data_IF_520815620160
#
_entry.id   IF_520815620160
#
_cell.length_a   1.000
_cell.length_b   1.000
_cell.length_c   1.000
_cell.angle_alpha   90.00
_cell.angle_beta   90.00
_cell.angle_gamma   90.00
#
_symmetry.space_group_name_H-M   'P 1'
#
loop_
_entity.id
_entity.type
_entity.pdbx_description
1 polymer ?
#
# COMPACT_ATOMS: atom_id res chain seq x y z
N UNK A 1 8.00 24.34 47.61
CA UNK A 1 7.88 22.80 47.02
C UNK A 1 7.83 23.39 45.92
N UNK A 2 8.14 23.17 44.56
CA UNK A 2 7.82 23.43 43.28
C UNK A 2 7.24 21.44 42.58
N UNK A 3 6.20 21.71 42.30
CA UNK A 3 5.34 20.27 41.98
C UNK A 3 5.63 20.33 40.58
N UNK A 4 6.32 19.37 40.32
CA UNK A 4 7.18 18.88 38.91
C UNK A 4 6.00 18.31 38.17
N UNK A 5 5.37 18.93 36.86
CA UNK A 5 4.36 18.07 36.67
C UNK A 5 4.78 17.31 35.14
N UNK A 6 4.93 16.12 35.64
CA UNK A 6 5.70 15.39 34.20
C UNK A 6 4.50 14.95 33.61
N UNK A 7 4.64 15.36 32.64
CA UNK A 7 3.15 15.61 31.40
C UNK A 7 3.88 13.71 30.52
N UNK A 8 2.91 12.82 30.98
CA UNK A 8 3.57 11.68 30.24
C UNK A 8 2.93 11.62 29.15
N UNK A 9 3.73 11.90 27.81
CA UNK A 9 3.46 11.95 26.73
C UNK A 9 2.87 10.66 26.10
N UNK A 10 1.83 10.43 25.88
CA UNK A 10 1.49 9.33 25.28
C UNK A 10 1.93 9.34 24.08
N UNK A 11 3.11 8.09 23.29
CA UNK A 11 3.54 8.56 22.49
C UNK A 11 2.66 6.94 22.00
N UNK A 12 1.09 7.66 20.97
CA UNK A 12 1.06 6.63 20.73
C UNK A 12 1.88 6.54 19.15
N UNK A 13 1.69 5.40 18.85
CA UNK A 13 1.99 5.36 17.21
C UNK A 13 1.55 5.65 15.90
N UNK A 14 1.72 6.90 15.56
CA UNK A 14 1.19 7.11 14.25
C UNK A 14 0.19 6.08 12.93
N UNK A 15 -1.06 6.40 13.64
CA UNK A 15 -1.91 5.04 12.76
C UNK A 15 -1.68 4.88 11.30
N UNK A 16 -0.96 6.14 10.77
CA UNK A 16 -0.76 6.17 9.14
C UNK A 16 0.88 6.30 9.32
N UNK A 17 1.21 5.80 7.95
CA UNK A 17 2.27 5.33 7.09
C UNK A 17 3.12 7.41 7.03
N UNK A 18 3.92 7.59 7.64
CA UNK A 18 4.93 8.73 6.80
C UNK A 18 6.19 8.37 6.00
N UNK A 19 6.00 7.22 5.35
CA UNK A 19 6.76 6.65 4.64
C UNK A 19 6.32 7.51 3.16
N UNK A 20 6.89 7.90 1.96
CA UNK A 20 6.39 8.63 1.04
C UNK A 20 5.88 7.88 -0.02
N UNK A 21 4.24 8.69 -0.38
CA UNK A 21 3.65 8.53 -1.26
C UNK A 21 3.15 9.31 -1.72
N UNK A 22 2.82 9.65 -3.15
CA UNK A 22 2.12 10.13 -4.38
C UNK A 22 1.81 9.96 -5.68
N UNK A 23 0.52 9.40 -5.62
CA UNK A 23 0.23 8.36 -6.63
C UNK A 23 -1.34 8.82 -6.71
N UNK A 24 -1.26 9.21 -8.15
CA UNK A 24 -2.67 9.84 -8.62
C UNK A 24 -2.86 9.28 -10.33
N UNK A 25 -3.59 7.90 -10.61
CA UNK A 25 -4.01 7.31 -11.64
C UNK A 25 -5.48 7.20 -12.24
N UNK A 26 -5.03 7.45 -13.77
CA UNK A 26 -7.19 7.30 -13.98
C UNK A 26 -6.88 5.96 -15.14
N UNK A 27 -7.31 5.07 -14.28
CA UNK A 27 -7.59 4.20 -14.97
C UNK A 27 -8.79 3.69 -16.18
N UNK A 28 -8.78 5.49 -16.53
CA UNK A 28 -9.94 5.54 -17.28
C UNK A 28 -9.49 5.94 -18.81
N UNK A 29 -7.85 6.10 -18.74
CA UNK A 29 -6.86 6.44 -19.80
C UNK A 29 -6.54 4.74 -20.33
N UNK A 30 -6.47 3.86 -19.68
CA UNK A 30 -5.61 2.48 -19.62
C UNK A 30 -6.97 1.27 -19.99
N UNK A 31 -7.86 1.46 -19.22
CA UNK A 31 -8.54 0.20 -19.01
C UNK A 31 -7.93 -0.76 -18.61
N UNK A 32 -7.10 -0.78 -17.48
CA UNK A 32 -6.81 -2.03 -17.37
C UNK A 32 -7.23 -2.96 -16.15
N UNK A 33 -7.83 -4.14 -16.38
CA UNK A 33 -8.32 -5.30 -15.86
C UNK A 33 -7.88 -5.30 -14.43
N UNK A 34 -6.30 -5.51 -14.24
CA UNK A 34 -6.09 -5.86 -13.13
C UNK A 34 -6.43 -5.51 -12.15
N UNK A 35 -6.02 -3.80 -12.59
CA UNK A 35 -6.27 -2.11 -11.24
C UNK A 35 -8.04 -2.87 -11.27
N UNK A 36 -8.43 -2.30 -12.36
CA UNK A 36 -10.21 -2.15 -12.43
C UNK A 36 -10.43 -3.34 -11.28
N UNK A 37 -10.53 -4.60 -11.28
CA UNK A 37 -10.73 -5.55 -10.55
C UNK A 37 -10.79 -5.52 -8.80
N UNK A 38 -9.36 -4.83 -8.59
CA UNK A 38 -9.07 -4.20 -7.35
C UNK A 38 -10.08 -3.02 -6.90
N UNK A 39 -9.77 -2.27 -7.45
CA UNK A 39 -10.94 -0.73 -7.66
C UNK A 39 -12.53 -0.80 -7.83
N UNK A 40 -12.79 -2.34 -7.64
CA UNK A 40 -14.44 -2.57 -7.96
C UNK A 40 -14.86 -2.67 -6.12
N UNK A 41 -15.43 -1.49 -5.94
CA UNK A 41 -16.51 -2.07 -4.95
C UNK A 41 -16.61 -3.28 -4.27
N UNK A 42 -17.23 -3.76 -5.35
CA UNK A 42 -18.14 -5.26 -4.91
C UNK A 42 -16.97 -6.67 -5.06
N UNK A 43 -15.84 -6.06 -5.29
CA UNK A 43 -14.57 -7.12 -5.74
C UNK A 43 -13.73 -7.29 -4.46
N UNK A 44 -14.45 -7.35 -3.60
CA UNK A 44 -14.09 -6.95 -2.25
C UNK A 44 -12.82 -8.03 -1.29
N UNK A 45 -12.05 -7.83 -0.98
CA UNK A 45 -11.04 -9.05 -0.53
C UNK A 45 -9.93 -8.86 -1.64
N UNK A 46 -9.81 -8.29 -2.94
CA UNK A 46 -8.62 -8.19 -4.01
C UNK A 46 -7.95 -7.09 -3.74
N UNK A 47 -6.66 -7.15 -3.97
CA UNK A 47 -5.80 -6.71 -3.43
C UNK A 47 -4.72 -6.52 -4.53
N UNK A 48 -4.06 -5.41 -5.63
CA UNK A 48 -3.20 -5.32 -6.72
C UNK A 48 -1.94 -4.04 -5.74
N UNK A 49 -0.93 -5.01 -6.19
CA UNK A 49 0.35 -4.49 -6.28
C UNK A 49 0.53 -3.43 -7.04
N UNK A 50 0.87 -2.32 -7.20
CA UNK A 50 1.21 -1.25 -8.30
C UNK A 50 2.74 -1.05 -8.24
N UNK A 51 3.71 -1.29 -8.95
CA UNK A 51 5.32 -0.59 -8.60
C UNK A 51 5.25 0.10 -10.47
N UNK A 52 6.32 0.60 -10.06
CA UNK A 52 6.72 1.57 -11.12
C UNK A 52 8.27 0.66 -11.72
N UNK A 53 8.33 0.23 -12.81
CA UNK A 53 9.83 -0.25 -13.89
C UNK A 53 9.99 0.76 -14.66
N UNK A 54 11.40 0.48 -15.09
CA UNK A 54 11.88 1.46 -16.04
C UNK A 54 12.54 0.67 -17.10
N UNK A 55 11.93 0.45 -18.59
CA UNK A 55 12.73 -0.31 -19.46
C UNK A 55 13.00 0.64 -20.78
N UNK A 56 14.04 0.68 -21.01
CA UNK A 56 14.88 0.95 -22.12
C UNK A 56 14.66 2.84 -21.97
N UNK A 57 14.64 3.34 -20.55
CA UNK A 57 14.53 4.37 -20.72
C UNK A 57 12.93 5.66 -20.70
N UNK A 58 11.73 4.31 -20.93
CA UNK A 58 10.70 4.69 -20.52
C UNK A 58 9.84 4.03 -19.52
N UNK A 59 9.24 5.03 -18.24
CA UNK A 59 8.54 4.56 -16.92
C UNK A 59 7.50 3.72 -17.43
N UNK A 60 7.07 2.74 -16.59
CA UNK A 60 5.97 1.79 -16.49
C UNK A 60 5.35 1.15 -14.85
N UNK A 61 4.28 1.73 -15.22
CA UNK A 61 3.54 0.92 -14.01
C UNK A 61 2.98 -0.72 -14.29
N UNK A 62 3.47 -1.16 -13.29
CA UNK A 62 3.38 -2.81 -13.40
C UNK A 62 2.37 -3.30 -12.09
N UNK A 63 1.05 -4.20 -12.40
CA UNK A 63 0.07 -4.31 -11.88
C UNK A 63 -0.21 -6.07 -11.81
N UNK A 64 0.01 -6.67 -10.15
CA UNK A 64 -0.14 -7.88 -10.17
C UNK A 64 -1.35 -7.70 -8.90
N UNK A 65 -2.49 -8.39 -9.26
CA UNK A 65 -3.96 -8.26 -8.23
C UNK A 65 -3.40 -10.04 -7.76
N UNK A 66 -3.97 -9.87 -6.27
CA UNK A 66 -4.37 -11.46 -5.45
C UNK A 66 -5.18 -12.57 -6.09
N UNK A 67 -5.66 -12.05 -7.14
CA UNK A 67 -7.16 -13.10 -7.90
C UNK A 67 -5.85 -14.03 -9.55
N UNK A 68 -4.73 -13.11 -9.14
CA UNK A 68 -3.78 -13.66 -10.36
C UNK A 68 -3.43 -13.12 -11.51
N UNK A 69 -3.95 -11.92 -11.72
CA UNK A 69 -3.90 -11.40 -13.11
C UNK A 69 -2.66 -10.40 -12.60
N UNK A 70 -2.12 -10.27 -14.06
CA UNK A 70 -0.87 -9.05 -14.18
C UNK A 70 -0.77 -8.59 -15.27
N UNK A 71 -0.42 -7.19 -15.16
CA UNK A 71 -0.52 -6.51 -16.57
C UNK A 71 0.37 -4.98 -16.12
N UNK A 72 1.27 -5.01 -17.54
CA UNK A 72 2.05 -3.82 -17.53
C UNK A 72 1.43 -2.48 -18.47
N UNK A 73 1.66 -1.46 -17.70
CA UNK A 73 0.98 -0.29 -18.69
C UNK A 73 2.14 0.99 -18.99
N UNK A 74 2.60 1.25 -20.16
CA UNK A 74 3.25 2.62 -20.08
C UNK A 74 2.85 3.82 -20.16
N UNK A 75 3.39 4.69 -19.42
CA UNK A 75 2.93 5.94 -18.86
C UNK A 75 3.41 6.38 -19.89
N UNK A 76 2.21 7.33 -20.37
CA UNK A 76 1.68 8.60 -20.72
C UNK A 76 3.02 9.47 -20.79
N UNK A 77 3.08 10.66 -21.41
CA UNK A 77 3.90 11.44 -20.61
C UNK A 77 3.42 12.75 -19.40
N UNK A 78 1.73 12.83 -19.93
CA UNK A 78 1.03 13.22 -18.17
C UNK A 78 1.58 12.72 -17.10
N UNK A 79 1.68 11.60 -17.47
CA UNK A 79 1.79 10.36 -16.30
C UNK A 79 3.08 10.68 -15.69
N UNK A 80 3.87 10.51 -16.47
CA UNK A 80 5.78 10.71 -16.09
C UNK A 80 5.31 12.00 -15.76
N UNK A 81 4.76 13.27 -16.25
CA UNK A 81 4.92 14.52 -15.06
C UNK A 81 4.39 14.98 -13.99
N UNK A 82 3.68 13.67 -13.99
CA UNK A 82 3.04 13.04 -12.77
C UNK A 82 3.81 13.08 -11.26
N UNK A 83 5.00 12.31 -11.31
CA UNK A 83 6.27 12.23 -10.49
C UNK A 83 5.64 11.67 -9.72
N UNK A 84 5.08 10.22 -10.14
CA UNK A 84 4.83 9.10 -9.16
C UNK A 84 6.21 9.00 -8.04
N UNK A 85 5.48 8.83 -6.71
CA UNK A 85 5.78 7.92 -6.00
C UNK A 85 5.59 7.04 -4.87
N UNK A 86 5.46 5.73 -5.24
CA UNK A 86 4.89 4.67 -4.76
C UNK A 86 5.97 3.89 -3.80
N UNK A 87 5.42 4.75 -2.57
CA UNK A 87 6.03 4.04 -1.13
C UNK A 87 8.00 4.05 -1.16
N UNK A 88 7.86 2.68 -0.21
CA UNK A 88 8.90 2.48 -0.12
C UNK A 88 9.15 1.26 -1.61
N UNK A 89 10.45 1.09 -1.98
CA UNK A 89 10.96 -0.01 -2.69
C UNK A 89 9.67 0.35 -4.15
N UNK A 90 9.46 1.57 -4.28
CA UNK A 90 8.49 1.84 -5.56
C UNK A 90 7.02 1.01 -5.51
N UNK A 91 7.00 0.39 -4.78
CA UNK A 91 5.53 -0.25 -4.36
C UNK A 91 4.75 -0.12 -3.28
N UNK A 92 3.14 -0.05 -3.67
CA UNK A 92 1.90 0.26 -3.09
C UNK A 92 1.48 -1.28 -3.04
N UNK A 93 0.00 -0.92 -2.51
CA UNK A 93 -0.90 -2.48 -2.81
C UNK A 93 -2.02 -1.35 -2.57
N UNK A 94 -3.05 -1.58 -3.14
CA UNK A 94 -4.44 -0.81 -2.90
C UNK A 94 -5.68 -1.88 -3.21
N UNK A 95 -6.86 -1.45 -2.51
CA UNK A 95 -8.26 -2.64 -3.19
C UNK A 95 -9.08 -2.30 -1.83
N UNK A 96 -10.33 -2.66 -2.22
CA UNK A 96 -11.12 -3.05 -0.84
C UNK A 96 -10.95 -3.91 0.01
N UNK A 97 -11.19 -3.55 1.49
CA UNK A 97 -10.88 -4.92 2.22
C UNK A 97 -12.43 -5.09 2.85
N UNK A 98 -12.52 -6.72 3.66
CA UNK A 98 -13.87 -7.35 3.79
C UNK A 98 -14.51 -7.00 4.67
N UNK A 99 -13.06 -6.85 5.58
CA UNK A 99 -13.79 -6.62 7.42
C UNK A 99 -14.58 -5.12 7.93
N UNK A 100 -13.61 -4.08 7.18
CA UNK A 100 -14.06 -2.76 7.97
C UNK A 100 -14.22 -2.22 6.66
N UNK A 101 -15.35 -0.95 6.60
CA UNK A 101 -15.64 0.36 6.24
C UNK A 101 -14.89 1.58 6.80
N UNK A 102 -14.10 1.81 6.00
CA UNK A 102 -13.28 2.93 6.37
C UNK A 102 -14.41 4.25 5.52
N UNK A 103 -14.24 5.79 6.35
CA UNK A 103 -14.99 6.71 5.56
C UNK A 103 -14.90 6.40 4.18
N UNK A 104 -14.21 5.84 2.97
CA UNK A 104 -13.52 5.73 1.92
C UNK A 104 -14.66 3.95 1.40
N UNK A 105 -15.73 3.85 1.60
CA UNK A 105 -16.26 2.99 1.46
C UNK A 105 -15.42 1.39 1.77
N UNK A 106 -14.48 1.37 2.40
CA UNK A 106 -12.95 0.46 2.82
C UNK A 106 -12.34 0.17 1.64
N UNK A 107 -12.17 0.90 0.86
CA UNK A 107 -10.89 1.24 -0.10
C UNK A 107 -9.82 2.16 0.81
N UNK A 108 -8.20 1.21 0.94
CA UNK A 108 -7.35 1.32 1.54
C UNK A 108 -6.39 1.01 0.34
N UNK A 109 -4.98 1.48 1.00
CA UNK A 109 -4.01 1.54 0.00
C UNK A 109 -2.98 1.34 1.43
N UNK A 110 -1.70 0.50 1.25
CA UNK A 110 -0.53 -0.36 2.36
C UNK A 110 0.58 0.24 1.62
N UNK A 111 2.27 -0.02 2.46
CA UNK A 111 3.12 0.55 1.61
C UNK A 111 3.58 -1.29 1.50
N UNK A 112 4.22 -1.48 0.12
CA UNK A 112 4.85 -2.99 0.03
C UNK A 112 5.90 -3.56 0.60
N UNK A 113 6.46 -2.30 1.72
CA UNK A 113 7.44 -3.39 2.52
C UNK A 113 6.87 -3.60 3.81
N UNK A 114 7.30 -4.47 4.68
CA UNK A 114 7.42 -5.08 5.48
C UNK A 114 8.21 -3.59 6.68
N UNK A 115 7.05 -3.12 7.28
CA UNK A 115 7.53 -2.48 8.30
C UNK A 115 8.36 -2.90 9.58
N UNK A 116 8.59 -4.26 10.28
CA UNK A 116 9.41 -4.79 10.88
C UNK A 116 10.83 -4.82 10.48
N UNK A 117 10.81 -5.46 8.99
CA UNK A 117 12.10 -5.75 8.74
C UNK A 117 12.48 -4.47 8.23
N UNK A 118 11.82 -3.38 7.27
CA UNK A 118 12.52 -1.51 7.47
C UNK A 118 13.01 -1.07 8.53
N UNK A 119 12.32 -1.41 9.71
CA UNK A 119 12.81 -0.40 10.97
C UNK A 119 14.16 -1.09 11.35
N UNK A 120 14.05 -2.71 12.24
CA UNK A 120 15.01 -3.44 12.83
C UNK A 120 15.97 -3.32 11.86
N UNK A 121 15.92 -3.60 10.40
CA UNK A 121 17.07 -3.77 8.95
C UNK A 121 17.80 -2.01 8.75
N UNK A 122 17.30 -0.88 9.38
CA UNK A 122 17.80 0.39 8.96
C UNK A 122 17.93 0.41 7.55
N UNK A 123 16.75 -0.12 6.75
CA UNK A 123 17.00 -0.38 5.61
C UNK A 123 15.75 -0.11 4.97
N UNK A 124 15.59 1.05 4.26
CA UNK A 124 14.74 1.66 3.40
C UNK A 124 14.78 1.34 1.91
N UNK A 125 14.07 0.95 1.37
CA UNK A 125 14.17 0.37 -0.19
C UNK A 125 14.59 -1.25 -0.41
N UNK A 126 14.84 -2.28 0.63
CA UNK A 126 15.16 -3.04 0.37
C UNK A 126 14.20 -4.15 -0.77
N UNK A 127 14.57 -4.57 -1.47
CA UNK A 127 13.73 -5.43 -2.28
C UNK A 127 13.34 -6.78 -1.76
N UNK A 128 14.23 -7.22 -0.60
CA UNK A 128 14.15 -8.81 0.52
C UNK A 128 13.02 -8.24 1.34
N UNK A 129 12.23 -7.25 1.18
CA UNK A 129 11.07 -6.74 2.19
C UNK A 129 9.99 -6.71 1.34
N UNK A 130 10.08 -6.65 0.13
CA UNK A 130 8.58 -6.36 -0.22
C UNK A 130 7.71 -7.81 -0.01
N UNK A 131 6.56 -7.77 0.52
CA UNK A 131 5.57 -8.35 0.70
C UNK A 131 5.16 -9.13 0.19
N UNK A 132 4.64 -10.43 -0.05
CA UNK A 132 4.24 -11.29 -1.15
C UNK A 132 2.60 -11.69 -0.78
N UNK A 133 1.26 -10.77 -0.98
CA UNK A 133 0.12 -11.26 -1.35
C UNK A 133 -0.12 -12.56 -1.79
N UNK A 134 -1.49 -13.54 -1.30
CA UNK A 134 -1.84 -14.54 -1.37
C UNK A 134 -3.58 -14.04 -1.98
N UNK A 135 -4.42 -15.32 -2.62
CA UNK A 135 -5.33 -14.90 -2.93
C UNK A 135 -6.44 -14.43 -1.97
N UNK A 136 -6.29 -14.80 -0.47
CA UNK A 136 -7.22 -14.24 1.00
C UNK A 136 -7.05 -13.52 1.10
N UNK A 137 -5.79 -12.26 0.42
CA UNK A 137 -5.88 -10.95 1.46
C UNK A 137 -4.97 -10.99 2.58
N UNK A 138 -3.97 -11.99 2.75
CA UNK A 138 -3.32 -12.16 3.31
C UNK A 138 -1.77 -11.92 2.71
N UNK A 139 -1.18 -10.63 3.18
CA UNK A 139 0.34 -10.58 3.57
C UNK A 139 1.69 -11.07 4.10
N UNK A 140 2.41 -11.96 3.38
CA UNK A 140 4.12 -12.48 4.12
C UNK A 140 4.64 -11.48 3.78
N UNK A 141 5.88 -11.31 4.79
CA UNK A 141 7.38 -10.96 4.88
C UNK A 141 7.74 -12.46 3.90
N UNK A 142 8.72 -12.34 2.69
CA UNK A 142 9.49 -13.28 2.61
C UNK A 142 10.79 -13.78 3.39
N UNK A 143 11.38 -12.51 4.13
CA UNK A 143 12.54 -12.49 5.07
C UNK A 143 12.33 -13.12 6.42
N UNK A 144 11.17 -12.09 7.08
CA UNK A 144 10.86 -12.22 8.38
C UNK A 144 9.62 -13.45 8.75
N UNK A 145 9.14 -14.10 7.45
CA UNK A 145 7.67 -14.83 7.59
C UNK A 145 6.84 -13.91 8.40
N UNK A 146 6.71 -12.44 9.21
CA UNK A 146 5.31 -12.31 9.21
C UNK A 146 4.09 -12.21 8.05
N UNK A 147 3.09 -11.92 8.92
CA UNK A 147 1.82 -12.18 8.00
C UNK A 147 1.17 -11.09 8.31
N UNK A 148 0.71 -10.46 7.23
CA UNK A 148 -0.66 -9.44 7.95
C UNK A 148 -1.69 -9.49 6.92
N UNK A 149 -2.91 -9.12 7.83
CA UNK A 149 -4.45 -9.34 6.85
C UNK A 149 -4.94 -8.50 5.83
N UNK A 150 -4.86 -8.14 5.18
CA UNK A 150 -4.94 -6.99 4.25
C UNK A 150 -6.56 -6.29 4.31
N UNK A 151 -7.25 -7.99 4.43
CA UNK A 151 -8.79 -7.26 4.91
C UNK A 151 -9.16 -7.28 5.88
N UNK A 152 -8.70 -6.77 6.91
CA UNK A 152 -8.75 -6.23 8.31
C UNK A 152 -7.53 -5.35 8.82
N UNK A 153 -6.97 -4.36 7.97
CA UNK A 153 -6.51 -2.89 7.75
C UNK A 153 -5.14 -3.46 8.36
N UNK A 154 -4.38 -4.29 7.52
CA UNK A 154 -2.93 -4.69 7.76
C UNK A 154 -2.79 -5.25 9.03
N UNK A 155 -3.44 -6.06 9.90
CA UNK A 155 -3.08 -6.72 11.69
C UNK A 155 -1.78 -7.92 11.27
N UNK A 156 -0.83 -7.92 12.21
CA UNK A 156 -0.19 -8.68 12.04
C UNK A 156 -1.29 -9.89 12.85
N UNK A 157 -1.12 -11.17 12.03
CA UNK A 157 -1.53 -12.29 12.22
C UNK A 157 -0.57 -13.52 12.40
N UNK A 158 0.72 -13.41 12.06
CA UNK A 158 1.97 -14.06 12.20
C UNK A 158 3.34 -13.01 13.10
N UNK A 159 3.21 -12.90 14.11
CA UNK A 159 4.26 -12.17 14.79
C UNK A 159 4.27 -11.74 15.95
N UNK A 160 5.73 -11.30 16.75
CA UNK A 160 5.25 -10.96 17.87
C UNK A 160 4.38 -9.58 18.85
N UNK A 161 4.23 -9.45 19.66
CA UNK A 161 3.40 -8.39 20.70
C UNK A 161 3.68 -7.18 20.36
N UNK A 162 4.72 -7.21 19.69
CA UNK A 162 5.01 -5.60 19.44
C UNK A 162 5.67 -5.24 18.08
N UNK A 163 5.01 -5.98 17.19
CA UNK A 163 5.41 -6.04 15.71
C UNK A 163 4.26 -4.87 15.05
N UNK A 164 4.93 -3.97 14.59
CA UNK A 164 4.27 -3.15 13.27
C UNK A 164 3.26 -3.65 12.42
N UNK A 165 2.34 -3.35 12.22
CA UNK A 165 1.14 -3.51 11.41
C UNK A 165 1.49 -3.16 10.15
N UNK A 166 1.14 -3.64 8.87
CA UNK A 166 1.26 -2.86 7.60
C UNK A 166 1.49 -1.56 7.72
N UNK A 167 2.16 -1.10 7.06
CA UNK A 167 2.08 0.67 6.85
C UNK A 167 0.59 1.12 5.93
N UNK A 168 -0.26 1.87 6.49
CA UNK A 168 -1.72 2.16 5.96
C UNK A 168 -1.06 3.67 5.26
N UNK A 169 -1.32 4.02 4.72
CA UNK A 169 -1.57 5.61 4.08
C UNK A 169 -2.48 5.89 4.24
N UNK A 170 -3.03 7.11 4.49
CA UNK A 170 -4.34 8.27 5.50
C UNK A 170 -4.90 8.24 3.89
N UNK A 171 -4.48 9.21 3.07
CA UNK A 171 -5.43 10.15 2.22
C UNK A 171 -5.44 8.95 0.98
N UNK A 172 -6.30 8.41 0.76
CA UNK A 172 -6.83 7.18 -0.55
C UNK A 172 -8.28 7.10 -1.12
N UNK A 173 -7.99 7.61 -2.36
CA UNK A 173 -9.53 7.83 -3.03
C UNK A 173 -9.44 7.09 -4.38
N UNK A 174 -10.40 6.37 -4.27
CA UNK A 174 -11.11 5.88 -5.67
C UNK A 174 -12.41 5.91 -6.17
N UNK A 175 -12.18 6.30 -7.36
CA UNK A 175 -13.85 6.96 -7.88
C UNK A 175 -14.52 5.67 -9.21
N UNK A 176 -13.63 3.97 -8.66
CA UNK A 176 -14.19 2.84 -9.52
C UNK A 176 -13.27 2.49 -10.26
N UNK A 177 -13.88 1.27 -11.02
CA UNK A 177 -12.87 0.34 -11.95
C UNK A 177 -12.06 0.89 -12.91
N UNK A 178 -12.56 2.28 -13.91
CA UNK A 178 -12.41 2.69 -14.57
C UNK A 178 -12.13 4.30 -14.46
N UNK A 179 -11.74 4.62 -13.26
CA UNK A 179 -11.51 5.59 -12.67
C UNK A 179 -10.31 6.13 -11.86
N UNK A 180 -10.13 7.20 -11.17
CA UNK A 180 -8.94 7.45 -10.61
C UNK A 180 -8.97 7.13 -9.13
N UNK A 181 -7.26 6.09 -9.42
CA UNK A 181 -6.65 5.99 -7.83
C UNK A 181 -6.23 6.84 -7.17
N UNK A 182 -5.75 7.41 -5.92
CA UNK A 182 -4.51 8.56 -5.58
C UNK A 182 -4.68 7.91 -4.23
N UNK A 183 -3.48 8.01 -3.93
CA UNK A 183 -3.06 7.90 -2.33
C UNK A 183 -1.76 8.71 -2.24
N UNK A 184 -2.05 9.57 -0.86
CA UNK A 184 -1.12 10.31 -0.30
C UNK A 184 -0.92 9.90 0.85
N UNK A 185 0.69 10.14 1.29
CA UNK A 185 1.26 10.11 2.44
C UNK A 185 0.59 11.18 3.63
N UNK A 186 0.99 11.29 4.99
CA UNK A 186 0.47 12.57 5.39
C UNK A 186 1.61 13.07 5.85
N UNK A 187 1.59 14.29 5.23
CA UNK A 187 2.87 15.53 5.03
C UNK A 187 2.52 15.96 6.69
#
# INVERSE_FOLDING_TARGET
>A
MAVLLMATACSTDPEFSAWPCRFVYDNGLHLDQTLATATNSMSRGIFCHITESVRQGAKYLVFTNSDGLSSTQRETAAESESHYQLGLSNGIIVGYQTFNTTPNGGFIAYDAQCPNCVRNGNSLGSSKYIIQMDHKGMATCPTCKRQYMLNNRGIVVNGGKDDHKLEQYALVNCTGPTGVVSVFSRQ
#
